data_IF_441948143752
#
_entry.id   IF_441948143752
#
_cell.length_a   1.000
_cell.length_b   1.000
_cell.length_c   1.000
_cell.angle_alpha   90.00
_cell.angle_beta   90.00
_cell.angle_gamma   90.00
#
_symmetry.space_group_name_H-M   'P 1'
#
loop_
_entity.id
_entity.type
_entity.pdbx_description
1 polymer ?
#
# COMPACT_ATOMS: atom_id res chain seq x y z
N UNK A 1 23.69 -20.85 -27.32
CA UNK A 1 24.28 -19.58 -27.28
C UNK A 1 23.60 -18.41 -27.45
N UNK A 2 24.03 -17.96 -26.05
CA UNK A 2 22.90 -16.74 -26.02
C UNK A 2 24.49 -15.54 -26.36
N UNK A 3 24.78 -14.31 -26.78
CA UNK A 3 25.82 -13.70 -27.14
C UNK A 3 25.84 -12.81 -25.35
N UNK A 4 27.25 -12.67 -24.94
CA UNK A 4 27.77 -12.17 -23.87
C UNK A 4 27.87 -10.75 -24.14
N UNK A 5 27.11 -10.22 -23.06
CA UNK A 5 27.06 -9.71 -23.04
C UNK A 5 28.32 -8.20 -23.05
N UNK A 6 27.85 -6.97 -23.78
CA UNK A 6 28.72 -6.06 -24.12
C UNK A 6 29.55 -5.42 -22.92
N UNK A 7 30.91 -4.97 -22.73
CA UNK A 7 31.52 -4.54 -22.04
C UNK A 7 30.86 -3.65 -21.09
N UNK A 8 30.48 -3.09 -19.82
CA UNK A 8 30.26 -2.29 -19.17
C UNK A 8 31.39 -1.35 -19.67
N UNK A 9 30.41 0.25 -19.79
CA UNK A 9 31.27 1.06 -20.45
C UNK A 9 31.71 1.91 -19.10
N UNK A 10 33.04 1.91 -18.72
CA UNK A 10 33.69 2.60 -17.46
C UNK A 10 32.77 4.19 -17.23
N UNK A 11 32.38 3.78 -16.22
CA UNK A 11 31.95 4.76 -16.14
C UNK A 11 32.96 6.35 -15.84
N UNK A 12 32.41 7.40 -16.29
CA UNK A 12 33.67 8.39 -16.82
C UNK A 12 34.24 8.68 -15.24
N UNK A 13 35.56 8.76 -14.97
CA UNK A 13 36.56 8.86 -14.05
C UNK A 13 36.23 10.36 -13.15
N UNK A 14 35.00 11.46 -13.44
CA UNK A 14 34.56 12.55 -12.74
C UNK A 14 33.40 12.39 -12.14
N UNK A 15 32.61 11.26 -11.79
CA UNK A 15 31.63 10.97 -10.49
C UNK A 15 32.71 10.88 -9.12
N UNK A 16 33.10 11.81 -8.97
CA UNK A 16 34.22 12.18 -7.51
C UNK A 16 33.43 11.58 -6.61
N UNK A 17 33.64 10.00 -6.53
CA UNK A 17 33.15 9.58 -4.97
C UNK A 17 33.37 10.71 -3.94
N UNK A 18 34.34 11.52 -3.88
CA UNK A 18 35.03 12.83 -2.97
C UNK A 18 34.08 13.76 -3.22
N UNK A 19 33.28 14.03 -4.28
CA UNK A 19 32.46 15.06 -4.48
C UNK A 19 30.97 14.92 -3.27
N UNK A 20 30.60 13.65 -3.31
CA UNK A 20 29.73 13.51 -2.41
C UNK A 20 29.70 13.26 -1.13
N UNK A 21 31.14 12.18 -0.80
CA UNK A 21 31.88 12.67 0.38
C UNK A 21 32.07 13.94 1.19
N UNK A 22 32.76 14.87 0.43
CA UNK A 22 33.04 16.35 0.52
C UNK A 22 31.44 17.08 0.77
N UNK A 23 30.54 16.80 0.22
CA UNK A 23 29.12 17.01 0.11
C UNK A 23 28.33 16.72 2.02
N UNK A 24 28.87 15.19 1.98
CA UNK A 24 28.74 15.00 3.23
C UNK A 24 29.05 15.37 4.86
N UNK A 25 30.35 15.79 4.23
CA UNK A 25 31.48 15.91 5.12
C UNK A 25 30.96 17.75 5.60
N UNK A 26 31.34 18.44 4.50
CA UNK A 26 30.80 19.65 4.69
C UNK A 26 29.42 19.96 5.04
N UNK A 27 28.24 19.41 5.13
CA UNK A 27 27.18 19.57 5.73
C UNK A 27 27.10 19.06 6.96
N UNK A 28 28.28 18.10 7.68
CA UNK A 28 28.49 17.78 9.13
C UNK A 28 29.46 18.70 9.87
N UNK A 29 29.24 19.34 10.67
CA UNK A 29 29.86 20.07 11.36
C UNK A 29 30.67 19.46 12.16
N UNK A 30 32.64 19.36 11.15
CA UNK A 30 33.63 18.46 11.21
C UNK A 30 34.07 18.77 13.04
N UNK A 31 33.66 20.12 13.76
CA UNK A 31 33.98 20.18 14.87
C UNK A 31 33.48 19.60 15.94
N UNK A 32 32.17 18.75 16.15
CA UNK A 32 32.03 18.05 17.08
C UNK A 32 32.29 16.54 16.56
N UNK A 33 33.07 15.67 17.58
CA UNK A 33 33.42 14.99 17.08
C UNK A 33 32.43 13.80 17.04
N UNK A 34 31.49 13.48 16.09
CA UNK A 34 30.81 12.56 16.14
C UNK A 34 30.75 11.18 16.77
N UNK A 35 30.23 10.92 17.65
CA UNK A 35 30.41 10.14 19.09
C UNK A 35 29.11 9.07 18.46
N UNK A 36 29.79 7.68 17.84
CA UNK A 36 28.31 6.43 17.21
C UNK A 36 27.56 6.20 18.87
N UNK A 37 26.68 6.82 18.55
CA UNK A 37 25.31 6.15 19.19
C UNK A 37 24.71 5.10 18.92
N UNK A 38 25.16 3.89 19.48
CA UNK A 38 24.26 2.41 19.21
C UNK A 38 22.82 2.67 18.88
N UNK A 39 22.20 3.71 19.60
CA UNK A 39 20.76 4.04 19.14
C UNK A 39 20.85 4.00 17.31
N UNK A 40 21.56 4.39 16.73
CA UNK A 40 21.35 4.15 15.53
C UNK A 40 21.01 3.09 14.68
N UNK A 41 21.21 1.91 15.43
CA UNK A 41 20.04 1.03 14.57
C UNK A 41 18.88 0.72 14.83
N UNK A 42 18.01 1.71 15.97
CA UNK A 42 17.03 1.79 16.27
C UNK A 42 16.28 2.80 14.87
N UNK A 43 17.33 3.56 14.48
CA UNK A 43 16.91 4.25 13.69
C UNK A 43 16.71 3.58 12.01
N UNK A 44 17.38 2.73 11.77
CA UNK A 44 17.79 1.59 10.64
C UNK A 44 16.31 1.66 10.23
N UNK A 45 15.77 2.00 9.17
CA UNK A 45 14.11 2.00 9.02
C UNK A 45 13.88 0.11 8.51
N UNK A 46 15.20 -0.29 8.00
CA UNK A 46 15.39 -1.79 7.40
C UNK A 46 14.70 -2.60 8.74
N UNK A 47 15.31 -2.40 9.58
CA UNK A 47 15.45 -2.90 10.68
C UNK A 47 14.52 -3.49 12.04
N UNK A 48 13.63 -2.51 11.60
CA UNK A 48 12.15 -2.47 12.85
C UNK A 48 11.62 -3.46 12.90
N UNK A 49 11.57 -4.49 12.34
CA UNK A 49 10.49 -5.49 12.01
C UNK A 49 11.44 -6.72 13.15
N UNK A 50 12.88 -6.81 13.09
CA UNK A 50 13.48 -7.77 14.15
C UNK A 50 13.49 -6.92 15.56
N UNK A 51 13.46 -5.64 15.94
CA UNK A 51 13.80 -5.05 17.23
C UNK A 51 12.48 -5.08 17.44
N UNK A 52 11.27 -5.18 16.84
CA UNK A 52 10.06 -5.41 17.32
C UNK A 52 9.71 -6.98 17.89
N UNK A 53 10.47 -7.80 17.06
CA UNK A 53 10.71 -9.21 17.12
C UNK A 53 11.13 -9.77 18.50
N UNK A 54 11.91 -8.96 18.94
CA UNK A 54 13.02 -8.82 20.20
C UNK A 54 11.64 -8.67 21.52
N UNK A 55 11.21 -6.91 21.33
CA UNK A 55 10.38 -6.62 22.23
C UNK A 55 9.61 -7.73 22.57
N UNK A 56 8.57 -8.43 21.76
CA UNK A 56 7.84 -9.38 21.85
C UNK A 56 7.81 -10.85 22.11
N UNK A 57 8.87 -11.17 21.79
CA UNK A 57 10.09 -12.50 22.36
C UNK A 57 9.17 -13.17 21.00
N UNK A 58 9.02 -12.88 19.53
CA UNK A 58 8.78 -13.21 18.57
C UNK A 58 10.03 -14.40 17.99
N UNK A 59 9.74 -15.67 17.76
CA UNK A 59 11.02 -16.46 17.49
C UNK A 59 10.46 -17.16 15.83
N UNK A 60 11.33 -17.19 15.15
CA UNK A 60 10.77 -17.53 13.63
C UNK A 60 11.09 -16.84 12.49
N UNK A 61 10.82 -16.84 11.71
CA UNK A 61 10.50 -16.50 10.13
C UNK A 61 10.29 -15.08 10.54
N UNK A 62 11.43 -14.68 10.27
CA UNK A 62 11.21 -12.82 10.44
C UNK A 62 11.39 -11.97 8.45
N UNK A 63 11.17 -11.13 8.29
CA UNK A 63 11.42 -10.31 7.37
C UNK A 63 10.81 -9.14 7.31
N UNK A 64 11.49 -8.01 6.41
CA UNK A 64 10.98 -7.22 6.19
C UNK A 64 10.64 -6.95 4.78
N UNK A 65 9.40 -7.15 4.52
CA UNK A 65 8.68 -6.61 2.97
C UNK A 65 8.79 -4.65 2.58
N UNK A 66 9.40 -4.63 1.66
CA UNK A 66 9.15 -2.86 0.65
C UNK A 66 8.79 -3.19 -0.74
N UNK A 67 7.15 -2.90 -0.55
CA UNK A 67 6.34 -3.10 -1.92
C UNK A 67 5.86 -1.27 -2.11
N UNK A 68 6.68 -0.32 -1.57
CA UNK A 68 5.83 0.77 -1.62
C UNK A 68 4.40 0.87 -0.71
N UNK A 69 3.55 1.51 -1.56
CA UNK A 69 1.99 2.14 -1.00
C UNK A 69 1.65 0.36 -0.97
N UNK A 70 1.96 -1.39 -1.32
CA UNK A 70 1.36 -2.09 -1.60
C UNK A 70 1.79 -2.73 -0.20
N UNK A 71 2.85 -2.56 0.57
CA UNK A 71 3.79 -3.46 1.51
C UNK A 71 3.05 -4.11 2.41
N UNK A 72 1.86 -3.39 3.35
CA UNK A 72 0.85 -3.79 3.99
C UNK A 72 0.64 -5.38 3.32
N UNK A 73 -0.37 -5.01 2.14
CA UNK A 73 -0.88 -6.60 1.25
C UNK A 73 0.55 -7.24 1.26
N UNK A 74 1.28 -7.03 0.70
CA UNK A 74 2.60 -7.82 0.16
C UNK A 74 2.37 -8.74 1.50
N UNK A 75 3.04 -8.17 2.56
CA UNK A 75 3.45 -8.81 4.18
C UNK A 75 2.21 -9.82 4.17
N UNK A 76 0.92 -9.01 4.10
CA UNK A 76 -0.15 -10.35 3.82
C UNK A 76 0.08 -12.13 2.97
N UNK A 77 0.48 -11.33 1.87
CA UNK A 77 0.32 -12.33 0.77
C UNK A 77 1.57 -13.36 1.30
N UNK A 78 2.57 -12.80 1.73
CA UNK A 78 3.96 -13.57 2.19
C UNK A 78 3.66 -14.53 4.01
N UNK A 79 3.02 -13.71 4.44
CA UNK A 79 2.21 -14.52 5.73
C UNK A 79 1.25 -15.84 5.23
N UNK A 80 0.20 -15.75 4.39
CA UNK A 80 -0.28 -16.84 3.56
C UNK A 80 0.76 -17.82 3.61
N UNK A 81 1.53 -17.34 2.39
CA UNK A 81 2.38 -18.72 2.44
C UNK A 81 3.24 -19.05 2.80
N UNK A 82 3.89 -18.60 4.16
CA UNK A 82 4.37 -19.22 5.16
C UNK A 82 3.76 -20.27 6.36
N UNK A 83 2.36 -19.77 6.10
CA UNK A 83 1.14 -20.48 6.92
C UNK A 83 0.78 -21.73 5.80
N UNK A 84 0.76 -21.66 4.47
CA UNK A 84 0.63 -22.85 3.86
C UNK A 84 1.56 -23.58 3.45
N UNK A 85 2.91 -23.31 3.79
CA UNK A 85 4.28 -24.11 3.71
C UNK A 85 4.64 -24.50 4.91
N UNK A 86 4.19 -24.75 5.81
CA UNK A 86 3.82 -24.78 7.19
C UNK A 86 5.49 -24.27 8.22
N UNK A 87 6.30 -23.27 7.48
CA UNK A 87 7.07 -21.80 8.06
C UNK A 87 6.50 -21.42 9.21
N UNK A 88 5.49 -21.15 9.28
CA UNK A 88 5.01 -20.55 10.38
C UNK A 88 3.56 -21.06 10.54
N UNK A 89 2.93 -20.93 12.26
CA UNK A 89 1.61 -20.95 12.08
C UNK A 89 0.63 -20.13 12.32
N UNK A 90 1.43 -18.90 12.33
CA UNK A 90 0.82 -17.79 12.96
C UNK A 90 2.20 -16.46 12.32
N UNK A 91 1.46 -15.26 11.94
CA UNK A 91 2.59 -14.58 11.51
C UNK A 91 2.04 -13.00 11.63
N UNK A 92 2.59 -12.05 12.76
CA UNK A 92 1.83 -10.89 12.79
C UNK A 92 2.74 -10.17 11.72
N UNK A 93 1.73 -9.63 11.44
CA UNK A 93 2.16 -8.67 9.91
C UNK A 93 1.60 -6.94 10.77
N UNK A 94 3.17 -6.37 10.79
CA UNK A 94 2.85 -5.06 11.19
C UNK A 94 3.63 -3.74 10.22
N UNK A 95 3.03 -2.92 10.00
CA UNK A 95 3.55 -1.68 9.12
C UNK A 95 3.49 -0.50 10.07
N UNK A 96 4.14 0.10 10.29
CA UNK A 96 4.36 1.70 10.65
C UNK A 96 5.23 2.90 10.04
N UNK A 97 4.38 3.78 9.82
CA UNK A 97 5.05 4.98 9.01
C UNK A 97 4.77 6.30 9.76
N UNK A 98 5.90 7.31 10.03
CA UNK A 98 5.72 8.18 10.74
C UNK A 98 6.25 9.36 9.67
N UNK A 99 5.49 9.41 8.20
CA UNK A 99 5.56 10.39 6.84
C UNK A 99 5.51 12.06 7.12
N UNK A 100 4.78 12.14 8.52
CA UNK A 100 4.49 13.04 8.69
C UNK A 100 5.21 13.90 9.68
N UNK A 101 6.29 13.55 10.25
CA UNK A 101 7.39 13.86 11.50
C UNK A 101 7.83 14.97 10.77
N UNK A 102 8.67 15.86 11.33
CA UNK A 102 9.44 17.07 11.32
C UNK A 102 10.56 16.51 10.30
N UNK A 103 11.43 15.02 11.11
CA UNK A 103 12.31 14.68 9.70
C UNK A 103 11.70 14.35 8.63
N UNK A 104 10.87 13.62 8.60
CA UNK A 104 10.68 12.88 7.17
C UNK A 104 9.36 13.47 5.99
N UNK A 105 8.93 14.39 6.60
CA UNK A 105 8.02 15.47 5.87
C UNK A 105 9.00 16.07 4.58
N UNK A 106 10.31 16.53 5.65
CA UNK A 106 11.21 17.83 4.91
C UNK A 106 11.59 16.54 3.87
N UNK A 107 12.16 15.33 3.57
CA UNK A 107 12.55 14.32 2.72
C UNK A 107 11.41 14.28 1.75
N UNK A 108 10.36 12.97 2.60
CA UNK A 108 9.18 12.21 1.30
C UNK A 108 8.31 13.66 1.08
N UNK A 109 8.40 14.59 1.77
CA UNK A 109 6.97 15.62 1.27
C UNK A 109 7.74 16.16 0.25
N UNK A 110 8.64 16.90 0.55
CA UNK A 110 9.64 17.54 -0.63
C UNK A 110 9.65 16.66 -1.77
N UNK A 111 10.10 15.24 -1.98
CA UNK A 111 9.69 14.38 -3.09
C UNK A 111 8.22 14.13 -3.36
N UNK A 112 7.52 13.96 -3.07
CA UNK A 112 6.54 14.44 -3.61
C UNK A 112 5.77 15.77 -4.37
N UNK A 113 6.09 16.46 -3.74
CA UNK A 113 5.80 18.22 -4.25
C UNK A 113 6.46 18.45 -5.48
N UNK A 114 7.96 17.99 -4.93
CA UNK A 114 8.47 18.06 -6.53
C UNK A 114 7.94 17.03 -7.55
N UNK A 115 7.31 16.09 -7.28
CA UNK A 115 7.09 15.72 -8.55
C UNK A 115 5.61 15.60 -9.12
N UNK A 116 5.10 16.48 -8.10
CA UNK A 116 3.64 16.45 -7.94
C UNK A 116 2.23 15.81 -7.84
N UNK A 117 3.20 15.20 -7.08
CA UNK A 117 1.81 13.96 -6.77
C UNK A 117 1.38 14.51 -4.97
N UNK A 118 1.96 15.49 -4.59
CA UNK A 118 1.23 15.75 -3.13
C UNK A 118 0.32 16.98 -3.55
N UNK A 119 -0.63 17.28 -2.74
CA UNK A 119 -1.54 18.56 -2.62
C UNK A 119 -0.48 19.99 -1.67
N UNK A 120 -0.91 20.80 -2.36
CA UNK A 120 -0.45 22.05 -1.48
C UNK A 120 -1.84 23.05 -0.91
N UNK A 121 -2.82 22.57 -1.08
CA UNK A 121 -3.78 23.28 -0.29
C UNK A 121 -3.69 23.65 1.21
N UNK A 122 -4.07 24.58 1.54
CA UNK A 122 -3.83 24.79 3.11
C UNK A 122 -5.06 24.15 3.89
N UNK A 123 -6.00 23.77 3.15
CA UNK A 123 -7.46 23.33 3.80
C UNK A 123 -7.41 21.57 3.28
N UNK A 124 -7.77 20.93 4.26
CA UNK A 124 -7.86 19.45 3.72
C UNK A 124 -9.15 19.40 2.82
N UNK A 125 -9.80 19.83 2.77
CA UNK A 125 -11.37 19.72 2.01
C UNK A 125 -11.41 20.24 0.60
N UNK A 126 -9.95 21.32 0.44
CA UNK A 126 -9.71 21.38 -0.92
C UNK A 126 -8.82 20.37 -1.38
N UNK A 127 -8.04 19.55 -0.60
CA UNK A 127 -7.22 18.66 -1.42
C UNK A 127 -7.55 17.25 -1.64
N UNK A 128 -8.32 16.67 -0.15
CA UNK A 128 -8.88 15.15 0.03
C UNK A 128 -10.09 14.91 -0.97
N UNK A 129 -9.64 15.27 -2.29
CA UNK A 129 -10.79 14.65 -3.14
C UNK A 129 -11.28 13.25 -3.81
N UNK A 130 -11.14 12.23 -3.47
CA UNK A 130 -11.23 10.80 -3.92
C UNK A 130 -12.32 10.79 -4.75
N UNK A 131 -12.32 10.16 -5.98
CA UNK A 131 -12.84 10.49 -7.07
C UNK A 131 -13.70 11.68 -7.70
N UNK A 132 -12.92 12.10 -7.32
CA UNK A 132 -13.53 14.14 -7.78
C UNK A 132 -12.80 14.28 -9.19
N UNK A 133 -13.72 14.93 -9.96
CA UNK A 133 -12.64 15.69 -11.03
C UNK A 133 -11.88 16.77 -10.55
N UNK A 134 -11.88 17.51 -9.15
CA UNK A 134 -10.70 18.36 -9.27
C UNK A 134 -9.69 17.84 -8.41
N UNK A 135 -9.84 16.59 -8.02
CA UNK A 135 -8.69 15.83 -7.61
C UNK A 135 -7.28 16.51 -8.58
N UNK A 136 -6.02 16.82 -7.28
CA UNK A 136 -5.06 16.97 -7.82
C UNK A 136 -3.79 16.81 -7.54
N UNK A 137 -3.95 15.92 -6.09
CA UNK A 137 -2.76 15.44 -5.45
C UNK A 137 -3.11 14.90 -4.27
N UNK A 138 -2.37 13.60 -3.85
CA UNK A 138 -2.46 13.61 -2.20
C UNK A 138 -2.10 14.30 -1.25
N UNK A 139 -2.93 13.89 0.02
CA UNK A 139 -2.58 14.33 1.36
C UNK A 139 -2.00 13.43 1.95
N UNK A 140 -0.53 13.10 2.71
CA UNK A 140 0.57 12.45 3.28
C UNK A 140 -0.13 12.46 4.37
N UNK A 141 -0.45 10.89 4.91
CA UNK A 141 -0.72 10.49 5.79
C UNK A 141 0.38 9.78 6.71
N UNK A 142 0.33 9.70 7.92
CA UNK A 142 1.03 8.58 8.68
C UNK A 142 -0.10 7.57 9.48
N UNK A 143 0.80 6.29 10.03
CA UNK A 143 0.02 5.51 10.95
C UNK A 143 0.61 4.52 11.00
N UNK A 144 -0.03 3.96 11.82
CA UNK A 144 0.64 1.96 12.76
C UNK A 144 -0.63 1.05 12.19
N UNK A 145 -0.06 0.09 11.62
CA UNK A 145 -1.29 -1.30 11.70
C UNK A 145 -1.08 -2.49 11.97
N UNK A 146 -1.42 -3.67 12.66
CA UNK A 146 -0.96 -4.86 13.29
C UNK A 146 -2.24 -5.89 12.31
N UNK A 147 -1.66 -7.10 11.97
CA UNK A 147 -2.78 -8.44 11.86
C UNK A 147 -2.26 -8.94 11.92
N UNK A 148 -2.78 -10.23 12.68
CA UNK A 148 -2.73 -11.49 12.80
C UNK A 148 -2.64 -12.18 11.61
N UNK A 149 -2.10 -13.34 11.17
CA UNK A 149 -2.54 -13.87 10.06
C UNK A 149 -2.25 -14.96 10.17
N UNK A 150 -2.85 -15.89 10.70
CA UNK A 150 -3.16 -17.37 11.46
C UNK A 150 -3.74 -18.57 10.43
N UNK A 151 -3.49 -19.77 10.58
CA UNK A 151 -3.69 -20.71 10.68
C UNK A 151 -4.97 -21.31 11.75
N UNK A 152 -5.97 -21.79 10.58
CA UNK A 152 -7.68 -22.09 11.02
C UNK A 152 -7.80 -22.87 12.30
N UNK A 153 -6.81 -23.78 12.31
CA UNK A 153 -6.64 -25.04 13.34
C UNK A 153 -5.77 -24.30 14.58
N UNK A 154 -4.90 -23.61 14.17
CA UNK A 154 -4.18 -22.62 15.20
C UNK A 154 -4.83 -21.30 16.03
N UNK A 155 -5.77 -20.64 15.32
CA UNK A 155 -7.06 -20.37 15.88
C UNK A 155 -7.70 -21.18 16.87
N UNK A 156 -8.33 -21.95 16.24
CA UNK A 156 -9.36 -23.22 17.14
C UNK A 156 -8.60 -23.80 18.09
N UNK A 157 -7.49 -23.96 18.22
CA UNK A 157 -6.73 -24.35 19.54
C UNK A 157 -7.09 -23.03 20.66
N UNK A 158 -6.52 -22.42 20.39
CA UNK A 158 -6.40 -21.03 21.22
C UNK A 158 -8.13 -20.40 21.51
N UNK A 159 -9.26 -21.03 21.24
CA UNK A 159 -10.80 -20.46 21.35
C UNK A 159 -10.72 -19.22 20.50
N UNK A 160 -9.88 -18.88 19.31
CA UNK A 160 -10.13 -17.36 19.07
C UNK A 160 -11.35 -17.59 17.75
N UNK A 161 -12.05 -17.21 17.75
CA UNK A 161 -12.96 -16.72 16.70
C UNK A 161 -12.28 -15.73 15.49
N UNK A 162 -11.58 -16.06 14.11
CA UNK A 162 -11.40 -15.13 13.52
C UNK A 162 -11.90 -13.93 12.87
N UNK A 163 -11.52 -12.86 12.67
CA UNK A 163 -12.73 -11.59 12.35
C UNK A 163 -13.05 -11.81 10.84
N UNK A 164 -11.84 -12.31 9.83
CA UNK A 164 -12.29 -12.46 8.38
C UNK A 164 -11.14 -13.98 7.93
N UNK A 165 -11.54 -14.34 6.66
CA UNK A 165 -10.81 -15.44 6.33
C UNK A 165 -10.04 -14.36 4.74
N UNK A 166 -8.59 -14.72 4.67
CA UNK A 166 -7.73 -14.47 3.31
C UNK A 166 -8.43 -15.51 2.69
N UNK A 167 -9.04 -15.00 1.54
CA UNK A 167 -9.25 -16.08 0.58
C UNK A 167 -8.61 -16.23 -0.75
N UNK A 168 -7.74 -15.22 -0.78
CA UNK A 168 -6.67 -14.79 -1.83
C UNK A 168 -5.69 -14.19 -1.57
N UNK A 169 -4.74 -14.14 -2.02
CA UNK A 169 -3.17 -13.21 -2.13
C UNK A 169 -2.77 -13.41 -3.84
N UNK A 170 -2.90 -11.80 -4.24
CA UNK A 170 -1.33 -12.57 -5.39
C UNK A 170 -0.93 -11.11 -5.76
N UNK A 171 0.57 -11.18 -5.75
CA UNK A 171 1.55 -10.31 -6.31
C UNK A 171 2.04 -10.76 -7.28
N UNK A 172 2.84 -9.27 -7.92
CA UNK A 172 2.92 -9.52 -9.39
C UNK A 172 3.93 -8.10 -9.40
N UNK A 173 4.93 -8.17 -10.69
CA UNK A 173 5.70 -6.62 -11.10
C UNK A 173 5.40 -6.71 -12.26
N UNK A 174 4.77 -5.65 -12.62
CA UNK A 174 4.31 -4.89 -14.32
C UNK A 174 5.49 -4.93 -14.82
N UNK A 175 6.66 -5.12 -14.46
CA UNK A 175 8.13 -4.22 -15.46
C UNK A 175 7.82 -3.39 -15.65
N UNK A 176 7.38 -2.29 -15.49
CA UNK A 176 6.67 -1.13 -15.94
C UNK A 176 7.48 0.21 -15.24
N UNK A 177 7.38 1.29 -15.72
CA UNK A 177 8.22 2.59 -15.30
C UNK A 177 7.45 2.99 -14.14
N UNK A 178 8.31 2.97 -12.63
CA UNK A 178 7.64 3.12 -11.41
C UNK A 178 6.64 4.08 -10.88
N UNK A 179 6.03 5.19 -12.31
CA UNK A 179 5.29 6.24 -11.96
C UNK A 179 3.90 6.21 -13.29
N UNK A 180 3.89 5.21 -13.83
CA UNK A 180 3.19 4.63 -14.98
C UNK A 180 2.30 3.41 -14.51
N UNK A 181 1.14 3.35 -14.59
CA UNK A 181 0.35 2.41 -14.47
C UNK A 181 -0.07 1.61 -15.57
N UNK A 182 0.75 0.54 -15.38
CA UNK A 182 0.33 -0.89 -16.66
C UNK A 182 -1.65 -1.10 -16.35
N UNK A 183 -2.28 -0.34 -16.86
CA UNK A 183 -3.86 -1.01 -16.56
C UNK A 183 -4.14 -2.43 -16.92
N UNK A 184 -3.61 -2.93 -18.10
CA UNK A 184 -4.03 -3.97 -18.53
C UNK A 184 -3.23 -4.94 -18.05
N UNK A 185 -1.92 -5.04 -17.27
CA UNK A 185 -1.15 -5.66 -16.21
C UNK A 185 -2.05 -5.67 -14.76
N UNK A 186 -2.69 -4.74 -14.19
CA UNK A 186 -3.68 -4.59 -13.03
C UNK A 186 -4.68 -5.45 -13.06
N UNK A 187 -5.52 -5.02 -14.01
CA UNK A 187 -6.81 -5.92 -14.96
C UNK A 187 -6.13 -7.29 -14.74
N UNK A 188 -5.43 -8.45 -15.55
CA UNK A 188 -4.88 -9.45 -15.51
C UNK A 188 -4.74 -9.67 -14.08
N UNK A 189 -4.17 -9.10 -13.28
CA UNK A 189 -3.50 -9.14 -11.53
C UNK A 189 -4.93 -9.49 -10.98
N UNK A 190 -5.99 -8.49 -10.82
CA UNK A 190 -7.59 -8.59 -10.38
C UNK A 190 -7.96 -10.02 -11.18
N UNK A 191 -7.93 -9.88 -12.29
CA UNK A 191 -8.47 -11.19 -12.89
C UNK A 191 -7.66 -12.77 -12.19
N UNK A 192 -6.92 -12.82 -12.11
CA UNK A 192 -6.17 -13.92 -11.34
C UNK A 192 -6.59 -14.10 -9.38
N UNK A 193 -6.36 -12.82 -9.15
CA UNK A 193 -6.86 -13.06 -7.79
C UNK A 193 -8.30 -13.61 -7.09
N UNK A 194 -9.70 -13.03 -8.43
CA UNK A 194 -10.53 -13.42 -8.23
C UNK A 194 -10.98 -14.91 -8.53
N UNK A 195 -10.41 -15.01 -10.02
CA UNK A 195 -10.22 -16.56 -10.30
C UNK A 195 -9.81 -17.35 -9.27
N UNK A 196 -8.40 -17.26 -8.60
CA UNK A 196 -7.79 -17.88 -7.54
C UNK A 196 -8.84 -18.49 -6.32
N UNK A 197 -9.70 -16.99 -5.67
CA UNK A 197 -10.70 -17.20 -4.59
C UNK A 197 -11.54 -18.02 -5.53
N UNK A 198 -12.46 -17.98 -6.44
CA UNK A 198 -13.45 -18.71 -6.95
C UNK A 198 -13.36 -20.17 -6.94
N UNK A 199 -12.01 -20.85 -7.40
CA UNK A 199 -11.28 -21.92 -7.54
C UNK A 199 -11.24 -22.47 -6.39
N UNK A 200 -10.85 -21.86 -5.37
CA UNK A 200 -10.41 -22.31 -4.09
C UNK A 200 -11.03 -22.73 -3.28
N UNK A 201 -12.44 -21.20 -3.25
CA UNK A 201 -13.62 -21.23 -2.24
C UNK A 201 -14.98 -21.91 -3.02
N UNK A 202 -15.16 -21.67 -4.37
CA UNK A 202 -15.98 -21.94 -4.95
C UNK A 202 -16.90 -20.52 -5.02
N UNK A 203 -16.79 -19.74 -4.52
CA UNK A 203 -17.36 -18.51 -5.12
C UNK A 203 -17.53 -17.64 -6.26
N UNK A 204 -18.73 -17.17 -6.39
CA UNK A 204 -19.14 -17.12 -7.73
C UNK A 204 -18.82 -15.40 -7.53
N UNK A 205 -18.22 -14.56 -8.37
CA UNK A 205 -17.96 -12.92 -8.56
C UNK A 205 -19.14 -12.44 -9.08
N UNK A 206 -20.01 -12.67 -9.39
CA UNK A 206 -21.16 -12.16 -9.89
C UNK A 206 -22.32 -12.28 -8.87
N UNK A 207 -22.19 -13.65 -7.75
CA UNK A 207 -23.44 -13.39 -7.01
C UNK A 207 -22.82 -12.83 -5.44
N UNK A 208 -21.65 -11.97 -5.66
CA UNK A 208 -20.99 -12.19 -4.33
C UNK A 208 -20.71 -10.25 -4.32
N UNK A 209 -20.71 -10.14 -5.52
CA UNK A 209 -20.71 -8.51 -6.30
C UNK A 209 -21.56 -7.79 -5.54
N UNK A 210 -22.71 -7.90 -5.04
CA UNK A 210 -23.63 -6.58 -4.56
C UNK A 210 -23.41 -6.74 -2.96
N UNK A 211 -22.32 -7.39 -2.40
CA UNK A 211 -22.32 -8.00 -1.07
C UNK A 211 -20.79 -7.49 -0.75
N UNK A 212 -20.03 -7.18 -1.98
CA UNK A 212 -18.72 -7.10 -2.31
C UNK A 212 -17.93 -5.23 -1.96
N UNK A 213 -17.25 -5.45 -1.03
CA UNK A 213 -16.37 -3.54 -1.11
C UNK A 213 -14.87 -4.22 -1.67
N UNK A 214 -14.77 -3.01 -2.90
CA UNK A 214 -13.76 -2.86 -3.14
C UNK A 214 -12.97 -1.65 -2.16
N UNK A 215 -12.13 -2.06 -1.26
CA UNK A 215 -11.19 -0.86 -0.93
C UNK A 215 -10.12 -0.50 -1.41
N UNK A 216 -10.30 0.72 -1.98
CA UNK A 216 -9.68 1.56 -3.19
C UNK A 216 -8.72 2.15 -2.65
N UNK A 217 -7.06 2.28 -2.93
CA UNK A 217 -5.69 2.80 -3.58
C UNK A 217 -6.37 4.17 -3.64
N UNK A 218 -7.18 4.60 -4.38
CA UNK A 218 -7.37 5.70 -5.03
C UNK A 218 -6.79 7.04 -3.95
N UNK A 219 -5.92 7.90 -4.28
CA UNK A 219 -5.24 8.89 -3.70
C UNK A 219 -5.43 10.16 -4.31
N UNK A 220 -6.08 10.27 -4.63
CA UNK A 220 -6.71 11.35 -5.65
C UNK A 220 -5.50 12.57 -6.52
N UNK A 221 -4.64 11.75 -6.66
CA UNK A 221 -3.63 12.15 -8.15
C UNK A 221 -3.66 11.63 -9.80
N UNK A 222 -3.92 12.87 -10.04
CA UNK A 222 -4.34 12.48 -11.70
C UNK A 222 -3.70 12.34 -12.30
N UNK A 223 -2.07 12.31 -12.11
CA UNK A 223 -1.28 11.49 -12.53
C UNK A 223 -1.57 10.80 -13.59
N UNK A 224 -1.56 10.97 -15.10
CA UNK A 224 -1.35 9.84 -15.91
C UNK A 224 -2.53 8.83 -15.88
N UNK A 225 -3.96 9.56 -15.76
CA UNK A 225 -4.82 8.66 -15.43
C UNK A 225 -5.13 7.98 -14.17
N UNK A 226 -4.50 8.13 -12.97
CA UNK A 226 -4.38 7.74 -11.37
C UNK A 226 -4.50 6.86 -11.58
N UNK A 227 -4.90 5.88 -9.91
CA UNK A 227 -4.55 5.04 -9.13
C UNK A 227 -6.63 4.77 -9.41
N UNK A 228 -7.22 5.88 -9.41
CA UNK A 228 -8.79 5.72 -9.94
C UNK A 228 -9.09 4.93 -10.63
N UNK A 229 -8.85 5.61 -12.14
CA UNK A 229 -9.05 4.88 -13.37
C UNK A 229 -8.31 3.36 -13.77
N UNK A 230 -7.34 3.56 -13.04
CA UNK A 230 -6.89 1.96 -13.54
C UNK A 230 -7.93 0.67 -12.66
N UNK A 231 -8.28 0.90 -11.68
CA UNK A 231 -9.03 0.12 -10.62
C UNK A 231 -10.38 0.51 -10.85
N UNK A 232 -10.94 1.06 -11.56
CA UNK A 232 -11.81 1.08 -12.22
C UNK A 232 -12.48 0.30 -13.64
N UNK A 233 -11.10 0.18 -14.36
CA UNK A 233 -10.76 -0.08 -15.54
C UNK A 233 -10.95 -1.73 -15.16
N UNK A 234 -10.23 -2.15 -13.99
CA UNK A 234 -9.92 -3.81 -13.54
C UNK A 234 -10.77 -3.94 -13.03
N UNK A 235 -11.80 -3.13 -12.34
CA UNK A 235 -13.06 -3.51 -11.73
C UNK A 235 -14.30 -4.24 -12.86
N UNK A 236 -13.93 -3.07 -14.09
CA UNK A 236 -15.14 -3.50 -15.08
C UNK A 236 -14.58 -4.69 -15.51
N UNK A 237 -13.23 -4.87 -16.17
CA UNK A 237 -12.83 -6.00 -16.88
C UNK A 237 -12.77 -7.29 -15.99
N UNK A 238 -12.74 -7.45 -14.50
CA UNK A 238 -13.32 -8.63 -13.94
C UNK A 238 -14.59 -8.99 -13.84
N UNK A 239 -15.17 -7.92 -12.98
CA UNK A 239 -16.86 -8.12 -13.04
C UNK A 239 -17.76 -8.22 -14.06
N UNK A 240 -17.45 -7.46 -14.94
CA UNK A 240 -18.03 -7.33 -16.24
C UNK A 240 -19.48 -6.41 -15.91
N UNK A 241 -20.95 -6.59 -15.90
CA UNK A 241 -22.03 -6.16 -15.81
C UNK A 241 -22.05 -6.20 -14.51
N UNK A 242 -21.76 -6.44 -13.66
CA UNK A 242 -21.75 -6.70 -12.05
C UNK A 242 -20.55 -5.82 -12.13
N UNK A 243 -19.81 -5.10 -12.16
CA UNK A 243 -19.14 -4.03 -11.36
C UNK A 243 -19.65 -3.18 -10.69
N UNK A 244 -20.85 -2.74 -11.44
CA UNK A 244 -22.03 -1.50 -11.23
C UNK A 244 -22.30 -2.01 -9.31
N UNK A 245 -22.32 -3.57 -9.34
CA UNK A 245 -22.98 -3.52 -8.09
C UNK A 245 -21.74 -3.89 -6.77
N UNK A 246 -20.58 -3.56 -6.83
CA UNK A 246 -19.31 -3.49 -5.94
C UNK A 246 -19.42 -2.09 -5.49
N UNK A 247 -19.32 -2.19 -3.94
CA UNK A 247 -19.49 -1.55 -3.36
C UNK A 247 -17.77 -0.34 -3.83
N UNK A 248 -17.38 0.45 -3.21
CA UNK A 248 -16.80 0.96 -3.40
C UNK A 248 -15.87 2.22 -2.68
N UNK A 249 -15.52 1.78 -1.32
CA UNK A 249 -14.91 2.51 -0.54
C UNK A 249 -13.06 2.93 -0.87
N UNK A 250 -13.28 4.32 0.41
CA UNK A 250 -11.74 4.61 0.50
C UNK A 250 -11.72 5.43 1.46
N UNK A 251 -10.49 5.00 2.33
CA UNK A 251 -10.38 5.91 3.67
C UNK A 251 -9.16 7.40 3.47
N UNK A 252 -8.54 7.23 2.28
CA UNK A 252 -7.64 8.13 2.14
C UNK A 252 -8.05 9.84 2.27
N UNK A 253 -9.43 9.49 1.94
CA UNK A 253 -9.77 10.91 1.94
C UNK A 253 -9.52 11.48 3.52
N UNK A 254 -9.86 10.54 4.54
CA UNK A 254 -9.95 10.55 6.00
C UNK A 254 -8.39 10.48 6.52
N UNK A 255 -7.44 9.36 6.17
CA UNK A 255 -6.40 9.11 6.93
C UNK A 255 -5.43 10.01 6.01
N UNK A 256 -5.25 10.65 4.86
CA UNK A 256 -4.12 10.74 3.72
C UNK A 256 -4.01 9.66 3.24
N UNK A 257 -2.67 9.45 2.57
CA UNK A 257 -2.05 8.62 1.99
C UNK A 257 -0.54 8.10 3.15
N UNK A 258 -1.07 7.49 4.28
CA UNK A 258 -0.08 6.65 5.11
C UNK A 258 1.28 5.86 4.47
N UNK A 259 1.47 5.99 3.29
CA UNK A 259 2.63 4.88 2.56
C UNK A 259 2.23 3.99 2.37
N UNK A 260 3.71 2.65 2.94
CA UNK A 260 2.96 1.43 3.06
C UNK A 260 2.14 0.74 4.16
N UNK A 261 1.73 1.81 4.53
CA UNK A 261 0.68 1.24 5.89
C UNK A 261 -0.94 1.52 5.69
N UNK A 262 -1.44 0.14 5.46
CA UNK A 262 -2.53 -0.59 5.14
C UNK A 262 -3.63 -0.25 5.76
N UNK A 263 -4.07 0.69 6.28
CA UNK A 263 -5.10 1.10 7.08
C UNK A 263 -6.77 0.62 6.48
N UNK A 264 -6.92 1.00 5.09
CA UNK A 264 -7.53 0.79 4.11
C UNK A 264 -7.95 -0.79 4.76
N UNK A 265 -6.74 -1.79 5.18
CA UNK A 265 -6.67 -3.60 5.11
C UNK A 265 -7.61 -3.26 6.90
N UNK A 266 -7.57 -2.86 7.19
CA UNK A 266 -7.89 -3.09 9.29
C UNK A 266 -9.57 -2.47 8.81
N UNK A 267 -9.75 -1.48 8.36
CA UNK A 267 -11.00 -1.05 8.23
C UNK A 267 -11.55 -1.88 7.15
N UNK A 268 -11.47 -2.46 5.87
CA UNK A 268 -12.04 -3.60 5.50
C UNK A 268 -12.41 -4.65 6.12
N UNK A 269 -11.28 -5.43 6.86
CA UNK A 269 -12.22 -5.82 8.51
C UNK A 269 -12.96 -5.79 9.19
N UNK A 270 -12.83 -4.47 9.29
CA UNK A 270 -14.23 -3.66 10.49
C UNK A 270 -15.23 -4.00 9.96
N UNK A 271 -15.30 -3.65 8.77
CA UNK A 271 -16.60 -3.83 7.54
C UNK A 271 -17.30 -4.90 7.44
N UNK A 272 -16.53 -5.84 7.24
CA UNK A 272 -16.87 -7.37 7.56
C UNK A 272 -17.18 -7.63 8.24
N UNK A 273 -16.71 -6.87 10.19
CA UNK A 273 -17.24 -7.63 11.25
C UNK A 273 -18.35 -6.87 11.72
N UNK A 274 -18.53 -5.72 10.91
CA UNK A 274 -19.85 -4.41 11.54
C UNK A 274 -20.85 -4.65 10.60
N UNK A 275 -20.87 -4.71 8.95
CA UNK A 275 -21.28 -4.76 8.39
C UNK A 275 -21.65 -3.26 8.08
N UNK A 276 -20.94 -2.32 8.22
CA UNK A 276 -20.68 -0.71 8.08
C UNK A 276 -19.45 -0.35 7.06
N UNK A 277 -19.55 -0.08 6.47
CA UNK A 277 -18.85 0.82 5.52
C UNK A 277 -18.81 2.27 5.63
N UNK A 278 -17.39 2.85 5.71
CA UNK A 278 -17.26 4.65 5.94
C UNK A 278 -17.30 4.45 4.51
N UNK A 279 -18.13 6.14 4.54
CA UNK A 279 -18.51 6.35 3.33
C UNK A 279 -17.23 7.17 2.92
N UNK A 280 -17.16 7.91 1.28
CA UNK A 280 -16.06 8.50 0.77
C UNK A 280 -16.23 10.07 1.57
N UNK A 281 -14.96 10.29 1.64
CA UNK A 281 -14.87 11.78 2.12
C UNK A 281 -15.53 12.56 1.50
N UNK A 282 -16.23 13.58 1.68
CA UNK A 282 -16.86 14.87 0.89
C UNK A 282 -18.24 13.99 -0.20
N UNK A 283 -18.98 13.22 0.13
CA UNK A 283 -19.23 12.81 -0.43
C UNK A 283 -21.04 13.19 -0.69
N UNK A 284 -21.39 14.13 0.52
CA UNK A 284 -22.19 14.68 0.48
C UNK A 284 -22.22 16.64 0.66
N UNK A 285 -20.81 16.70 0.19
CA UNK A 285 -20.85 18.20 0.32
C UNK A 285 -19.50 18.20 -0.44
N UNK A 286 -21.02 18.73 -1.70
CA UNK A 286 -19.77 19.74 -3.11
C UNK A 286 -18.95 18.53 -4.12
N UNK A 287 -19.45 17.51 -3.87
CA UNK A 287 -18.69 16.15 -4.63
C UNK A 287 -19.15 16.14 -6.03
N UNK A 288 -18.07 16.90 -6.76
CA UNK A 288 -17.98 16.89 -8.23
C UNK A 288 -17.45 15.50 -8.62
N UNK A 289 -18.36 14.37 -8.86
CA UNK A 289 -18.02 13.45 -9.78
C UNK A 289 -17.21 13.16 -11.09
N UNK A 290 -15.81 12.65 -10.93
CA UNK A 290 -14.98 12.32 -12.68
C UNK A 290 -15.73 11.57 -13.47
N UNK A 291 -16.42 12.41 -14.92
CA UNK A 291 -17.25 11.80 -15.66
C UNK A 291 -16.73 10.69 -16.71
N UNK A 292 -15.00 10.85 -16.07
CA UNK A 292 -14.08 9.88 -17.36
C UNK A 292 -13.84 8.46 -16.60
N UNK A 293 -14.59 8.44 -14.89
CA UNK A 293 -14.88 7.18 -14.16
C UNK A 293 -16.01 6.59 -14.43
N UNK A 294 -16.68 7.74 -15.23
CA UNK A 294 -18.21 6.92 -15.35
C UNK A 294 -18.82 6.90 -14.05
N UNK A 295 -20.49 6.19 -13.92
CA UNK A 295 -21.00 5.07 -12.54
C UNK A 295 -20.42 4.86 -11.93
N UNK A 296 -20.23 4.93 -10.48
CA UNK A 296 -19.62 4.57 -9.40
C UNK A 296 -20.23 4.57 -8.57
N UNK A 297 -20.47 2.98 -7.63
CA UNK A 297 -21.19 2.35 -6.85
C UNK A 297 -20.59 3.09 -5.11
N UNK A 298 -20.22 4.10 -5.21
CA UNK A 298 -19.24 4.60 -4.10
C UNK A 298 -20.11 4.85 -2.24
N UNK A 299 -19.35 4.24 -1.43
CA UNK A 299 -20.05 4.06 -0.22
C UNK A 299 -20.25 5.46 0.14
N UNK A 300 -21.46 5.62 0.71
CA UNK A 300 -22.19 6.53 1.93
C UNK A 300 -22.55 6.34 2.90
#
# INVERSE_FOLDING_TARGET
MLPLAAPCRPLPDTLHLHSVIDMVVTTLDVRDPYTFDRRFLFQVLSMGHSQFAELIGARGPNTQVNAACSSTTQAVSVAEDWIRTGRARRVLVIAADDATSDHMMEWIGAGFVATGAAALDEKVEDAALPFDRRRHGMVIGMGAVGLVVEAAEAARERGITPACRVLSAVTANSAFHGTRLDVNHISQVMETLVSAAERKWGVDRHAIAPKMIFVSHETYTPARGGSAAAEIHALRHTFKDSASRVIIANTKGFTGHPMGVGIEDVVAVKALETGQVPPIAHIDDGFDPDPELGDLNLSR
#
